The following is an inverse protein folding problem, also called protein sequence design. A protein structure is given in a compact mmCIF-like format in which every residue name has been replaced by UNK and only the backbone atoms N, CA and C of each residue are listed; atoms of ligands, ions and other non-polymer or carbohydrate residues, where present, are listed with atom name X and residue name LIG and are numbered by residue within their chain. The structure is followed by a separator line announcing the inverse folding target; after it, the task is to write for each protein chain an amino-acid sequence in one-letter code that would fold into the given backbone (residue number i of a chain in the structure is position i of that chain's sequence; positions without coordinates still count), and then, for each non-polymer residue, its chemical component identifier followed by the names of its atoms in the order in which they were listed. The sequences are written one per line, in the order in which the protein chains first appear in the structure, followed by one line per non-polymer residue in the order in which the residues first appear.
data_IF_986268866471
#
_entry.id   IF_986268866471
#
_cell.length_a   1.000
_cell.length_b   1.000
_cell.length_c   1.000
_cell.angle_alpha   90.00
_cell.angle_beta   90.00
_cell.angle_gamma   90.00
#
_symmetry.space_group_name_H-M   'P 1'
#
loop_
_entity.id
_entity.type
_entity.pdbx_description
1 polymer ?
#
# COMPACT_ATOMS: atom_id res chain seq x y z
N UNK A 1 -3.15 9.90 -12.00
CA UNK A 1 -2.46 8.43 -12.03
C UNK A 1 -1.42 9.02 -12.12
N UNK A 2 -0.20 9.51 -11.37
CA UNK A 2 0.70 9.93 -11.04
C UNK A 2 2.16 8.87 -11.62
N UNK A 3 2.53 9.46 -12.40
CA UNK A 3 3.66 8.06 -13.44
C UNK A 3 4.46 7.74 -12.37
N UNK A 4 5.21 7.73 -11.08
CA UNK A 4 5.42 7.15 -10.44
C UNK A 4 5.20 5.97 -9.94
N UNK A 5 3.75 5.72 -9.53
CA UNK A 5 2.96 4.91 -9.70
C UNK A 5 2.85 3.71 -10.75
N UNK A 6 2.90 4.16 -12.24
CA UNK A 6 2.78 3.59 -12.89
C UNK A 6 4.06 3.02 -13.64
N UNK A 7 5.35 3.09 -12.79
CA UNK A 7 6.57 2.48 -12.76
C UNK A 7 6.75 1.78 -11.94
N UNK A 8 6.12 1.54 -10.73
CA UNK A 8 5.92 0.97 -9.48
C UNK A 8 5.13 -0.44 -9.59
N UNK A 9 3.93 0.04 -10.26
CA UNK A 9 2.95 -1.22 -10.72
C UNK A 9 3.79 -2.03 -11.59
N UNK A 10 4.65 -1.17 -12.67
CA UNK A 10 5.31 -1.84 -14.06
C UNK A 10 6.15 -2.99 -13.56
N UNK A 11 7.00 -2.72 -12.76
CA UNK A 11 8.01 -3.02 -12.30
C UNK A 11 6.98 -4.80 -11.51
N UNK A 12 6.47 -4.56 -10.15
CA UNK A 12 5.81 -5.51 -9.56
C UNK A 12 5.16 -6.47 -10.67
N UNK A 13 4.54 -6.54 -11.82
CA UNK A 13 4.03 -7.14 -12.61
C UNK A 13 5.38 -7.24 -13.82
N UNK A 14 6.20 -6.77 -14.10
CA UNK A 14 7.36 -7.58 -14.51
C UNK A 14 7.96 -9.08 -14.10
N UNK A 15 7.82 -9.22 -12.74
CA UNK A 15 8.03 -10.08 -11.64
C UNK A 15 7.60 -10.81 -11.53
N UNK A 16 6.22 -11.00 -12.53
CA UNK A 16 4.90 -11.55 -12.10
C UNK A 16 4.13 -11.72 -10.91
N UNK A 17 4.41 -10.87 -10.13
CA UNK A 17 3.74 -10.29 -8.72
C UNK A 17 2.47 -9.24 -9.07
N UNK A 18 1.12 -9.57 -8.58
CA UNK A 18 0.36 -8.47 -8.70
C UNK A 18 -0.11 -8.36 -6.80
N UNK A 19 -0.48 -6.81 -7.21
CA UNK A 19 -0.90 -6.25 -5.86
C UNK A 19 -2.45 -6.59 -5.68
N UNK A 20 -2.42 -6.74 -4.31
CA UNK A 20 -4.12 -7.02 -4.18
C UNK A 20 -5.03 -5.28 -4.60
N UNK A 21 -6.66 -5.51 -4.37
CA UNK A 21 -6.96 -4.36 -4.51
C UNK A 21 -6.79 -3.13 -3.24
N UNK A 22 -6.77 -3.72 -2.48
CA UNK A 22 -6.55 -3.16 -0.97
C UNK A 22 -4.82 -2.59 -1.08
N UNK A 23 -3.66 -3.50 -1.55
CA UNK A 23 -2.70 -2.74 -1.57
C UNK A 23 -2.10 -1.55 -3.02
N UNK A 24 -2.98 -1.88 -3.74
CA UNK A 24 -2.66 -0.61 -4.81
C UNK A 24 -3.51 0.72 -4.29
N UNK A 25 -4.53 0.38 -3.74
CA UNK A 25 -5.63 1.64 -2.67
C UNK A 25 -4.25 2.13 -1.85
N UNK A 26 -3.38 1.72 -1.18
CA UNK A 26 -2.92 1.90 -0.06
C UNK A 26 -1.46 2.89 -0.86
N UNK A 27 -0.94 1.94 -1.80
CA UNK A 27 -0.14 2.61 -2.59
C UNK A 27 -0.25 3.88 -3.49
N UNK A 28 -1.83 4.31 -3.86
CA UNK A 28 -2.13 5.22 -4.54
C UNK A 28 -2.15 6.63 -3.18
N UNK A 29 -2.76 5.84 -2.42
CA UNK A 29 -3.05 6.71 -1.33
C UNK A 29 -1.51 8.03 -0.97
N UNK A 30 -0.74 6.67 -0.25
CA UNK A 30 0.64 7.28 -0.20
C UNK A 30 1.47 8.07 -1.44
N UNK A 31 1.12 7.70 -2.74
CA UNK A 31 1.77 8.96 -3.75
C UNK A 31 1.14 9.96 -4.11
N UNK A 32 -0.38 9.80 -3.32
CA UNK A 32 -0.94 11.26 -3.59
C UNK A 32 -0.87 11.98 -2.45
N UNK A 33 0.28 11.61 -1.65
CA UNK A 33 0.58 12.46 -0.22
C UNK A 33 -0.79 12.56 0.71
N UNK A 34 -1.71 11.55 0.66
CA UNK A 34 -2.99 11.53 1.59
C UNK A 34 -2.45 11.04 2.95
N UNK A 35 -1.29 9.88 2.87
CA UNK A 35 -1.19 9.41 4.23
C UNK A 35 0.45 9.54 4.37
N UNK A 36 1.18 9.62 5.26
CA UNK A 36 2.49 9.62 5.70
C UNK A 36 3.44 8.21 5.48
N UNK A 37 4.95 8.30 5.09
CA UNK A 37 5.72 7.12 4.80
C UNK A 37 5.00 6.01 6.33
N UNK A 38 5.26 6.59 7.34
CA UNK A 38 5.24 5.87 8.47
C UNK A 38 3.95 5.30 8.63
N UNK A 39 2.95 5.96 8.11
CA UNK A 39 1.22 5.39 7.99
C UNK A 39 1.17 4.49 7.27
N UNK A 40 2.08 4.24 6.11
CA UNK A 40 1.92 3.60 4.46
C UNK A 40 2.84 2.19 5.00
N UNK A 41 3.57 2.64 5.87
CA UNK A 41 4.78 1.48 6.26
C UNK A 41 3.50 0.16 7.42
N UNK A 42 2.77 0.95 7.81
CA UNK A 42 1.87 0.65 9.00
C UNK A 42 1.24 -0.50 9.10
N UNK A 43 0.57 0.18 7.84
CA UNK A 43 -0.78 -0.29 7.08
C UNK A 43 -0.13 -1.53 6.28
N UNK A 44 1.08 -1.54 5.11
CA UNK A 44 1.33 -2.47 4.63
C UNK A 44 1.67 -3.56 5.50
N UNK A 45 2.44 -3.43 6.66
CA UNK A 45 3.03 -4.59 7.50
C UNK A 45 1.48 -5.13 7.95
N UNK A 46 0.20 -4.31 8.49
CA UNK A 46 -0.49 -5.32 8.35
C UNK A 46 -1.46 -5.95 7.69
N UNK A 47 -1.57 -5.16 6.55
CA UNK A 47 -1.95 -6.16 4.92
C UNK A 47 -1.28 -7.79 5.23
N UNK A 48 -0.19 -7.33 5.58
CA UNK A 48 1.18 -8.65 5.20
C UNK A 48 0.44 -9.31 6.33
N UNK A 49 0.15 -9.36 7.28
CA UNK A 49 -0.04 -9.99 8.58
C UNK A 49 -1.29 -10.60 8.66
N UNK A 50 -2.43 -10.14 7.51
CA UNK A 50 -4.12 -10.68 7.31
C UNK A 50 -4.58 -9.50 8.80
N UNK A 51 -4.27 -9.04 9.34
CA UNK A 51 -4.71 -8.43 10.97
C UNK A 51 -5.57 -6.75 10.13
N UNK A 52 -6.79 -7.07 10.62
CA UNK A 52 -7.46 -5.70 9.97
C UNK A 52 -7.49 -4.48 11.50
N UNK A 53 -6.78 -3.87 10.90
CA UNK A 53 -6.57 -2.37 11.50
C UNK A 53 -6.88 -1.56 12.81
N UNK A 54 -8.34 -2.33 12.51
CA UNK A 54 -9.58 -2.43 13.35
C UNK A 54 -8.92 -2.64 14.95
N UNK A 55 -8.45 -3.70 15.17
CA UNK A 55 -7.51 -3.99 16.42
C UNK A 55 -6.67 -3.43 17.13
N UNK A 56 -5.37 -2.26 16.66
CA UNK A 56 -4.71 -1.78 17.12
C UNK A 56 -5.51 -0.36 17.20
N UNK A 57 -6.04 0.06 16.78
CA UNK A 57 -6.86 1.72 17.37
C UNK A 57 -7.89 2.10 18.84
N UNK A 58 -6.99 0.71 19.65
CA UNK A 58 -7.52 0.81 21.18
C UNK A 58 -6.54 1.07 22.32
N UNK A 59 -5.34 1.43 21.50
CA UNK A 59 -4.15 1.83 22.56
C UNK A 59 -4.28 3.13 23.10
#
# INVERSE_FOLDING_TARGET
MNQLIRGAIGNIKHEGMYLTLEEMELLAAYCEGQISEEEYDRRALLLVLGVKAKQYLKG
#
